data_IF_261734386309
#
_entry.id   IF_261734386309
#
_cell.length_a   1.000
_cell.length_b   1.000
_cell.length_c   1.000
_cell.angle_alpha   90.00
_cell.angle_beta   90.00
_cell.angle_gamma   90.00
#
_symmetry.space_group_name_H-M   'P 1'
#
loop_
_entity.id
_entity.type
_entity.pdbx_description
1 polymer ?
#
# COMPACT_ATOMS: atom_id res chain seq x y z
N UNK A 1 -5.59 3.87 11.49
CA UNK A 1 -4.70 4.15 10.67
C UNK A 1 -4.71 5.51 11.01
N UNK A 2 -3.47 6.26 11.89
CA UNK A 2 -3.30 7.86 11.85
C UNK A 2 -2.19 7.80 10.71
N UNK A 3 -2.37 9.36 10.71
CA UNK A 3 -0.91 9.92 9.02
C UNK A 3 -0.27 9.29 9.53
N UNK A 4 0.70 8.75 10.13
CA UNK A 4 2.52 8.11 10.59
C UNK A 4 2.13 7.10 9.75
N UNK A 5 0.75 5.96 9.90
CA UNK A 5 0.81 4.49 9.35
C UNK A 5 0.52 4.82 8.03
N UNK A 6 -0.07 5.77 7.79
CA UNK A 6 0.11 5.98 5.88
C UNK A 6 1.43 6.72 5.27
N UNK A 7 2.17 7.42 5.82
CA UNK A 7 3.55 7.75 5.48
C UNK A 7 4.11 6.55 5.43
N UNK A 8 4.13 5.71 6.52
CA UNK A 8 5.04 4.58 6.25
C UNK A 8 4.60 3.04 5.15
N UNK A 9 3.46 3.32 5.39
CA UNK A 9 3.32 2.26 3.95
C UNK A 9 3.76 3.02 2.43
N UNK A 10 2.95 4.13 2.18
CA UNK A 10 3.85 4.90 1.60
C UNK A 10 5.54 4.99 0.66
N UNK A 11 5.92 5.07 1.95
CA UNK A 11 7.25 4.65 1.67
C UNK A 11 7.82 3.32 1.54
N UNK A 12 7.02 2.12 1.98
CA UNK A 12 7.22 0.88 1.43
C UNK A 12 6.95 0.51 0.29
N UNK A 13 6.07 0.82 -0.14
CA UNK A 13 5.30 0.79 -1.41
C UNK A 13 6.25 1.43 -2.38
N UNK A 14 6.82 2.52 -2.38
CA UNK A 14 8.02 3.14 -2.84
C UNK A 14 8.72 1.89 -3.42
N UNK A 15 9.57 1.93 -2.19
CA UNK A 15 10.79 0.54 -1.88
C UNK A 15 10.67 -0.43 -2.10
N UNK A 16 9.02 -0.64 -2.72
CA UNK A 16 8.89 -2.07 -3.75
C UNK A 16 8.55 -1.40 -4.93
N UNK A 17 8.67 -0.54 -5.49
CA UNK A 17 8.66 -0.14 -6.76
C UNK A 17 7.93 0.83 -7.32
N UNK A 18 6.53 0.95 -6.45
CA UNK A 18 5.35 1.58 -6.70
C UNK A 18 5.69 3.35 -6.88
N UNK A 19 5.03 3.88 -7.68
CA UNK A 19 4.86 5.17 -7.59
C UNK A 19 3.84 5.70 -7.24
N UNK A 20 4.19 6.93 -5.94
CA UNK A 20 2.83 7.71 -5.30
C UNK A 20 3.57 8.59 -4.34
N UNK A 21 3.28 9.31 -3.86
CA UNK A 21 3.71 10.53 -3.09
C UNK A 21 3.60 10.04 -1.70
N UNK A 22 4.81 10.31 -0.77
CA UNK A 22 5.10 9.79 0.77
C UNK A 22 4.21 11.00 1.38
N UNK A 23 3.55 11.81 1.26
CA UNK A 23 2.74 12.65 2.39
C UNK A 23 2.49 12.65 3.16
N UNK A 24 1.68 11.54 4.06
CA UNK A 24 1.28 10.70 4.78
C UNK A 24 -0.06 10.60 4.72
N UNK A 25 -0.75 11.32 3.28
CA UNK A 25 -2.15 11.58 3.38
C UNK A 25 -2.68 10.17 2.67
N UNK A 26 -3.61 10.11 3.06
CA UNK A 26 -4.67 8.90 2.36
C UNK A 26 -5.59 9.04 1.93
N UNK A 27 -5.01 9.68 0.05
CA UNK A 27 -6.22 10.25 -0.71
C UNK A 27 -6.09 8.98 -2.22
N UNK A 28 -6.94 9.96 -3.16
CA UNK A 28 -7.52 8.47 -4.37
C UNK A 28 -6.39 8.16 -4.63
N UNK A 29 -4.78 8.72 -4.59
CA UNK A 29 -3.78 7.98 -5.59
C UNK A 29 -3.36 7.32 -4.65
N UNK A 30 -3.25 7.06 -3.22
CA UNK A 30 -2.89 5.76 -2.39
C UNK A 30 -3.96 4.82 -2.49
N UNK A 31 -4.91 5.27 -2.33
CA UNK A 31 -6.11 4.41 -2.76
C UNK A 31 -6.19 3.47 -4.38
N UNK A 32 -5.91 3.94 -5.07
CA UNK A 32 -5.87 3.41 -6.16
C UNK A 32 -3.98 2.46 -6.31
N UNK A 33 -3.27 2.63 -5.82
CA UNK A 33 -2.21 1.98 -5.02
C UNK A 33 -2.31 0.71 -4.38
N UNK A 34 -3.04 0.91 -3.49
CA UNK A 34 -3.46 0.24 -2.88
C UNK A 34 -4.42 -1.37 -2.96
N UNK A 35 -5.57 -0.65 -4.27
CA UNK A 35 -6.00 -1.71 -5.23
C UNK A 35 -5.25 -2.77 -5.69
N UNK A 36 -4.21 -1.94 -6.87
CA UNK A 36 -3.92 -2.87 -7.59
C UNK A 36 -2.41 -3.59 -6.68
N UNK A 37 -1.74 -2.87 -5.41
CA UNK A 37 -1.43 -4.29 -4.51
C UNK A 37 -2.27 -5.10 -4.31
N UNK A 38 -3.29 -4.74 -3.79
CA UNK A 38 -4.36 -6.22 -3.38
C UNK A 38 -4.57 -7.17 -4.80
N UNK A 39 -4.79 -6.27 -5.77
CA UNK A 39 -5.36 -7.41 -6.72
C UNK A 39 -3.69 -8.11 -7.18
N UNK A 40 -2.60 -7.81 -7.14
CA UNK A 40 -1.32 -8.41 -7.19
C UNK A 40 -1.13 -9.42 -6.61
N UNK A 41 -1.77 -9.06 -5.05
CA UNK A 41 -1.31 -10.07 -4.20
C UNK A 41 -2.93 -11.18 -3.63
N UNK A 42 -3.83 -10.91 -4.72
CA UNK A 42 -4.80 -11.77 -4.38
C UNK A 42 -5.77 -11.75 -2.59
N UNK A 43 -5.62 -10.18 -2.49
CA UNK A 43 -6.66 -9.45 -1.29
C UNK A 43 -7.83 -9.06 -1.74
N UNK A 44 -8.37 -9.14 -0.90
CA UNK A 44 -9.50 -7.97 -0.89
C UNK A 44 -9.38 -6.50 -1.61
N UNK A 45 -10.03 -6.45 -2.49
CA UNK A 45 -9.68 -5.49 -3.50
C UNK A 45 -10.60 -3.82 -3.10
N UNK A 46 -10.28 -3.23 -1.55
CA UNK A 46 -11.31 -2.96 -1.31
C UNK A 46 -10.54 -1.01 -1.37
N UNK A 47 -9.10 -1.23 -1.37
CA UNK A 47 -8.68 -0.15 -1.90
C UNK A 47 -8.16 0.87 -0.17
N UNK A 48 -8.36 -0.43 1.20
CA UNK A 48 -8.37 0.31 2.48
C UNK A 48 -6.70 -0.74 2.88
N UNK A 49 -6.02 0.15 3.21
CA UNK A 49 -4.77 -0.66 3.85
C UNK A 49 -5.14 -1.35 5.18
N UNK A 50 -5.61 -2.18 5.48
CA UNK A 50 -6.41 -3.36 6.34
C UNK A 50 -5.02 -4.13 6.83
N UNK A 51 -5.11 -4.94 7.96
CA UNK A 51 -4.10 -5.78 8.93
C UNK A 51 -3.25 -7.19 7.45
N UNK A 52 -4.06 -7.29 6.63
CA UNK A 52 -3.92 -8.22 5.59
C UNK A 52 -2.96 -7.35 4.54
N UNK A 53 -3.77 -6.26 3.78
CA UNK A 53 -2.94 -5.48 3.02
C UNK A 53 -1.36 -5.07 3.99
N UNK A 54 -1.36 -4.65 5.29
CA UNK A 54 -0.58 -4.25 6.18
C UNK A 54 0.50 -5.31 6.21
N UNK A 55 -0.29 -6.60 6.46
CA UNK A 55 1.19 -7.93 6.70
C UNK A 55 1.50 -7.97 4.90
N UNK A 56 0.72 -8.16 3.76
CA UNK A 56 1.27 -8.58 2.53
C UNK A 56 2.60 -7.19 2.35
N UNK A 57 2.15 -6.30 2.57
CA UNK A 57 3.04 -4.75 2.19
C UNK A 57 4.73 -5.04 2.87
N UNK A 58 4.67 -5.93 3.92
CA UNK A 58 6.25 -6.20 4.15
C UNK A 58 6.50 -7.91 4.08
N UNK A 59 6.03 -8.65 4.30
CA UNK A 59 6.07 -10.46 4.09
C UNK A 59 5.79 -10.62 2.47
N UNK A 60 4.68 -9.99 1.34
CA UNK A 60 4.80 -10.61 -0.23
C UNK A 60 6.02 -10.31 -0.43
N UNK A 61 6.40 -11.06 -1.51
CA UNK A 61 7.47 -10.95 -2.50
C UNK A 61 7.44 -9.63 -3.18
N UNK A 62 8.56 -8.56 -3.48
CA UNK A 62 8.36 -7.91 -4.24
C UNK A 62 8.12 -8.44 -5.92
N UNK A 63 7.12 -8.75 -6.73
CA UNK A 63 7.13 -9.07 -7.93
C UNK A 63 7.64 -8.42 -9.21
N UNK A 64 9.17 -8.73 -9.38
CA UNK A 64 9.86 -7.52 -10.57
C UNK A 64 9.27 -7.45 -11.71
#
# INVERSE_FOLDING_TARGET
MAGVDVRTWQQQMRARGWHLAVDGAYGAASAAICRSFQQEKHLVVDGVVGPATWKATWAAPVTP
#
